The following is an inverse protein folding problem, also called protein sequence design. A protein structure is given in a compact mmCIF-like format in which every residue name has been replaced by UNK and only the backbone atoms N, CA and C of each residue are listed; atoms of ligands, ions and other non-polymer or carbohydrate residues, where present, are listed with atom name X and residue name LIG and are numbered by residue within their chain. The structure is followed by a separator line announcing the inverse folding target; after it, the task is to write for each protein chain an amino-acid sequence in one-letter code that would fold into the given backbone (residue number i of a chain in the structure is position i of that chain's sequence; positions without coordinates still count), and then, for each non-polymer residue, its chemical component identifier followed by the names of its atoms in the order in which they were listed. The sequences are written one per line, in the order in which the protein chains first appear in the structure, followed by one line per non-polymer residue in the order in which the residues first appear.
data_IF_120394332868
#
_entry.id   IF_120394332868
#
_cell.length_a   1.000
_cell.length_b   1.000
_cell.length_c   1.000
_cell.angle_alpha   90.00
_cell.angle_beta   90.00
_cell.angle_gamma   90.00
#
_symmetry.space_group_name_H-M   'P 1'
#
loop_
_entity.id
_entity.type
_entity.pdbx_description
1 polymer ?
#
# COMPACT_ATOMS: atom_id res chain seq x y z
N UNK A 1 7.65 -0.38 -18.69
CA UNK A 1 8.83 -0.36 -17.79
C UNK A 1 9.44 0.93 -17.62
N UNK A 2 8.90 1.70 -16.88
CA UNK A 2 9.41 2.60 -16.44
C UNK A 2 10.00 2.56 -14.92
N UNK A 3 11.01 1.41 -14.85
CA UNK A 3 11.62 1.18 -13.62
C UNK A 3 12.18 2.42 -13.67
N UNK A 4 12.33 3.31 -12.73
CA UNK A 4 13.05 4.85 -12.42
C UNK A 4 14.48 4.34 -12.06
N UNK A 5 15.06 4.60 -12.86
CA UNK A 5 16.45 4.84 -12.31
C UNK A 5 16.60 6.04 -11.39
N UNK A 6 17.02 4.85 -10.00
CA UNK A 6 17.17 5.87 -9.23
C UNK A 6 18.56 6.39 -9.12
N UNK A 7 18.64 7.69 -9.94
CA UNK A 7 20.10 8.10 -9.99
C UNK A 7 21.18 7.90 -8.09
N UNK A 8 22.26 7.40 -8.26
CA UNK A 8 23.02 7.26 -7.22
C UNK A 8 23.19 8.65 -6.32
N UNK A 9 22.15 9.84 -6.23
CA UNK A 9 22.50 10.96 -5.65
C UNK A 9 20.70 10.64 -5.12
N UNK A 10 20.22 10.13 -5.00
CA UNK A 10 19.33 9.96 -4.30
C UNK A 10 19.13 9.04 -3.19
N UNK A 11 18.52 9.66 -1.82
CA UNK A 11 18.68 9.46 -0.35
C UNK A 11 17.11 9.89 0.15
N UNK A 12 17.35 8.66 0.93
CA UNK A 12 15.24 8.47 1.60
C UNK A 12 15.76 9.07 2.60
N UNK A 13 15.27 10.45 3.18
CA UNK A 13 14.74 10.77 4.65
C UNK A 13 13.16 10.65 4.86
N UNK A 14 12.21 10.56 4.50
CA UNK A 14 10.88 10.49 4.57
C UNK A 14 10.49 9.14 4.15
N UNK A 15 9.91 8.53 5.29
CA UNK A 15 9.07 6.94 5.31
C UNK A 15 8.14 7.03 4.60
N UNK A 16 8.00 5.97 3.66
CA UNK A 16 6.61 6.10 3.41
C UNK A 16 6.31 4.62 3.93
N UNK A 17 5.21 4.87 4.84
CA UNK A 17 4.36 3.65 4.76
C UNK A 17 3.47 3.03 4.18
N UNK A 18 3.38 1.56 4.24
CA UNK A 18 2.02 0.59 3.29
C UNK A 18 1.36 -0.26 4.25
N UNK A 19 0.41 -0.58 3.81
CA UNK A 19 0.02 -1.91 4.41
C UNK A 19 -1.03 -2.48 2.94
N UNK A 20 -0.70 -3.77 3.27
CA UNK A 20 -0.99 -4.66 2.13
C UNK A 20 -2.22 -5.98 2.43
N UNK A 21 -2.95 -5.87 1.79
CA UNK A 21 -4.11 -7.39 2.40
C UNK A 21 -4.31 -8.47 1.31
N UNK A 22 -5.00 -9.21 1.64
CA UNK A 22 -5.30 -10.22 0.67
C UNK A 22 -7.14 -10.26 0.98
N UNK A 23 -7.93 -9.87 0.22
CA UNK A 23 -9.23 -10.34 0.19
C UNK A 23 -9.66 -11.53 -0.11
N UNK A 24 -10.62 -12.22 0.51
CA UNK A 24 -10.92 -13.75 0.02
C UNK A 24 -12.69 -12.82 0.23
N UNK A 25 -13.37 -12.98 -0.71
CA UNK A 25 -14.67 -13.34 -1.31
C UNK A 25 -15.44 -15.03 -1.36
N UNK A 26 -16.44 -15.02 -0.44
CA UNK A 26 -17.03 -16.90 -0.49
C UNK A 26 -18.58 -16.19 -0.43
N UNK A 27 -19.08 -17.34 -1.32
CA UNK A 27 -20.36 -17.35 -1.62
C UNK A 27 -20.83 -18.74 -1.99
N UNK A 28 -22.31 -18.89 -2.18
CA UNK A 28 -22.73 -20.09 -2.11
C UNK A 28 -22.41 -20.77 -3.56
N UNK A 29 -22.13 -20.26 -4.88
CA UNK A 29 -22.58 -20.54 -6.26
C UNK A 29 -23.66 -21.12 -6.64
N UNK A 30 -22.73 -22.31 -7.79
CA UNK A 30 -23.60 -23.13 -8.16
C UNK A 30 -23.54 -22.72 -9.99
N UNK A 31 -24.56 -23.51 -10.09
CA UNK A 31 -24.54 -23.53 -12.03
C UNK A 31 -25.48 -22.32 -12.39
N UNK A 32 -25.06 -21.56 -13.00
CA UNK A 32 -25.62 -20.58 -13.76
C UNK A 32 -27.15 -20.11 -13.91
N UNK A 33 -27.50 -21.38 -14.57
CA UNK A 33 -28.76 -21.58 -14.97
C UNK A 33 -29.93 -22.32 -13.50
N UNK A 34 -29.42 -23.54 -13.00
CA UNK A 34 -29.74 -24.14 -12.09
C UNK A 34 -30.22 -23.28 -10.48
N UNK A 35 -28.94 -22.25 -10.20
CA UNK A 35 -28.82 -21.91 -8.95
C UNK A 35 -29.26 -20.50 -9.15
N UNK A 36 -29.83 -19.93 -10.25
CA UNK A 36 -29.62 -18.64 -10.95
C UNK A 36 -30.55 -17.30 -9.19
N UNK A 37 -29.60 -16.72 -9.18
CA UNK A 37 -29.90 -16.22 -7.95
C UNK A 37 -28.93 -16.19 -6.56
N UNK A 38 -28.13 -17.42 -6.66
CA UNK A 38 -26.89 -17.57 -5.85
C UNK A 38 -26.20 -16.13 -5.85
N UNK A 39 -25.31 -15.72 -4.64
CA UNK A 39 -24.27 -14.97 -5.02
C UNK A 39 -23.44 -15.22 -6.14
N UNK A 40 -22.80 -14.33 -6.42
CA UNK A 40 -21.35 -14.35 -6.97
C UNK A 40 -20.01 -13.92 -6.95
N UNK A 41 -19.30 -14.34 -6.23
CA UNK A 41 -18.28 -13.98 -5.63
C UNK A 41 -17.45 -12.96 -6.56
N UNK A 42 -17.26 -12.96 -7.65
CA UNK A 42 -16.38 -12.14 -8.33
C UNK A 42 -17.55 -11.14 -8.76
N UNK A 43 -18.90 -11.03 -8.81
CA UNK A 43 -19.86 -9.92 -9.00
C UNK A 43 -19.52 -8.84 -7.73
N UNK A 44 -19.82 -9.36 -6.47
CA UNK A 44 -19.67 -8.56 -5.15
C UNK A 44 -17.97 -8.13 -4.68
N UNK A 45 -16.76 -9.10 -5.66
CA UNK A 45 -15.04 -8.66 -5.54
C UNK A 45 -15.09 -7.39 -6.26
N UNK A 46 -15.85 -7.40 -7.94
CA UNK A 46 -16.08 -6.41 -8.71
C UNK A 46 -16.59 -5.17 -8.16
N UNK A 47 -17.76 -5.41 -7.00
CA UNK A 47 -18.28 -3.84 -6.66
C UNK A 47 -17.51 -3.14 -5.41
N UNK A 48 -17.11 -4.46 -4.83
CA UNK A 48 -16.15 -3.91 -3.38
C UNK A 48 -14.92 -2.90 -4.37
N UNK A 49 -14.27 -3.79 -5.10
CA UNK A 49 -13.09 -2.72 -5.99
C UNK A 49 -13.82 -1.82 -6.50
N UNK A 50 -14.67 -1.30 -6.98
CA UNK A 50 -15.42 0.14 -7.05
C UNK A 50 -15.77 0.68 -6.09
N UNK A 51 -16.21 0.20 -4.88
CA UNK A 51 -16.45 0.97 -3.56
C UNK A 51 -14.72 1.44 -3.21
N UNK A 52 -13.66 1.11 -3.05
CA UNK A 52 -12.60 1.35 -2.97
C UNK A 52 -12.33 2.07 -3.30
N UNK A 53 -12.50 2.32 -4.96
CA UNK A 53 -11.98 3.48 -5.26
C UNK A 53 -12.87 4.61 -5.80
N UNK A 54 -14.05 4.94 -5.13
CA UNK A 54 -14.30 5.69 -4.54
C UNK A 54 -13.66 7.12 -4.04
N UNK A 55 -12.94 6.73 -2.97
CA UNK A 55 -12.19 7.66 -2.35
C UNK A 55 -11.13 8.67 -2.89
N UNK A 56 -11.32 9.98 -2.40
CA UNK A 56 -9.84 10.35 -2.94
C UNK A 56 -9.22 10.78 -1.52
N UNK A 57 -8.12 9.84 -2.35
CA UNK A 57 -6.76 9.54 -1.35
C UNK A 57 -6.21 11.20 -0.73
N UNK A 58 -5.98 11.56 0.15
CA UNK A 58 -4.97 12.31 0.97
C UNK A 58 -3.52 12.78 0.15
N UNK A 59 -3.35 13.83 -0.27
CA UNK A 59 -1.90 14.24 -0.71
C UNK A 59 -0.90 13.51 -0.17
N UNK A 60 -0.03 12.88 -0.89
CA UNK A 60 1.29 11.97 -0.82
C UNK A 60 0.54 10.64 -0.46
N UNK A 61 -0.53 10.34 -0.97
CA UNK A 61 -1.12 9.07 -0.44
C UNK A 61 -1.25 7.90 -1.79
N UNK A 62 -1.30 6.85 -2.27
CA UNK A 62 -1.69 6.29 -3.25
C UNK A 62 -2.41 4.42 -2.84
N UNK A 63 -2.98 4.14 -3.67
CA UNK A 63 -3.53 2.58 -3.28
C UNK A 63 -3.62 1.96 -4.84
N UNK A 64 -4.05 0.54 -4.74
CA UNK A 64 -3.89 -0.10 -5.64
C UNK A 64 -4.45 -1.59 -5.28
N UNK A 65 -5.06 -2.13 -6.28
CA UNK A 65 -5.33 -3.67 -6.88
C UNK A 65 -4.91 -4.12 -7.90
N UNK A 66 -3.75 -4.45 -7.20
CA UNK A 66 -2.57 -5.11 -8.43
C UNK A 66 -3.33 -6.24 -8.48
N UNK A 67 -3.73 -7.61 -7.81
CA UNK A 67 -3.90 -8.62 -8.47
C UNK A 67 -5.56 -8.99 -8.03
N UNK A 68 -6.29 -9.47 -9.09
CA UNK A 68 -7.53 -9.98 -8.75
C UNK A 68 -7.84 -11.58 -9.85
N UNK A 69 -8.28 -12.43 -9.03
CA UNK A 69 -8.82 -13.88 -9.28
C UNK A 69 -9.57 -14.15 -9.05
N UNK A 70 -10.58 -15.38 -9.07
CA UNK A 70 -11.99 -15.67 -9.20
C UNK A 70 -12.54 -16.79 -10.24
N UNK A 71 -13.49 -17.32 -9.95
CA UNK A 71 -14.23 -18.48 -10.85
C UNK A 71 -13.40 -19.22 -11.18
N UNK A 72 -14.63 -20.69 -11.55
CA UNK A 72 -13.66 -21.66 -12.45
C UNK A 72 -14.42 -22.10 -14.05
N UNK A 73 -15.20 -21.62 -13.85
CA UNK A 73 -16.06 -21.51 -15.64
C UNK A 73 -16.96 -20.63 -15.93
N UNK A 74 -17.35 -20.43 -17.11
CA UNK A 74 -18.34 -19.57 -17.92
C UNK A 74 -20.02 -19.99 -17.69
N UNK A 75 -20.14 -20.89 -16.94
CA UNK A 75 -21.18 -21.50 -16.78
C UNK A 75 -21.12 -21.86 -15.21
N UNK A 76 -20.57 -21.77 -14.33
CA UNK A 76 -20.29 -21.53 -12.80
C UNK A 76 -20.85 -20.29 -12.02
N UNK A 77 -21.54 -20.28 -11.05
CA UNK A 77 -21.48 -18.65 -10.39
C UNK A 77 -20.38 -18.97 -9.60
N UNK A 78 -19.29 -17.76 -9.32
CA UNK A 78 -18.31 -17.79 -8.55
C UNK A 78 -18.20 -18.23 -7.21
N UNK A 79 -17.85 -18.89 -6.78
CA UNK A 79 -18.48 -19.36 -5.37
C UNK A 79 -16.76 -18.84 -4.26
N UNK A 80 -15.61 -18.14 -5.08
CA UNK A 80 -14.77 -17.70 -4.41
C UNK A 80 -14.23 -16.38 -5.39
N UNK A 81 -13.76 -15.58 -4.66
CA UNK A 81 -12.83 -14.54 -5.73
C UNK A 81 -11.95 -14.05 -4.67
N UNK A 82 -10.13 -13.15 -5.01
CA UNK A 82 -9.79 -12.99 -4.34
C UNK A 82 -8.99 -11.57 -5.15
N UNK A 83 -8.78 -10.76 -4.43
CA UNK A 83 -7.99 -9.65 -4.67
C UNK A 83 -7.00 -9.04 -3.79
N UNK A 84 -5.30 -8.67 -4.04
CA UNK A 84 -4.62 -7.83 -3.56
C UNK A 84 -4.82 -6.49 -3.89
N UNK A 85 -4.63 -6.08 -2.40
CA UNK A 85 -4.85 -4.76 -1.98
C UNK A 85 -3.66 -3.86 -1.22
N UNK A 86 -3.47 -2.75 -1.90
CA UNK A 86 -2.22 -1.94 -1.13
C UNK A 86 -3.00 -0.35 -1.03
N UNK A 87 -2.21 0.20 0.18
CA UNK A 87 -1.86 1.53 0.14
C UNK A 87 -1.13 2.12 0.55
N UNK A 88 -0.03 3.11 0.68
CA UNK A 88 0.65 4.06 0.71
C UNK A 88 0.74 5.23 1.22
N UNK A 89 1.16 5.78 2.22
CA UNK A 89 1.51 6.97 2.43
C UNK A 89 2.61 7.44 3.42
N UNK A 90 3.12 8.81 3.53
CA UNK A 90 4.55 9.26 4.35
C UNK A 90 3.87 10.03 5.13
N UNK A 91 2.40 9.75 5.21
CA UNK A 91 1.33 10.55 6.52
C UNK A 91 0.75 9.37 7.55
N UNK A 92 0.81 9.63 8.67
CA UNK A 92 -0.18 8.46 9.67
C UNK A 92 -1.31 8.97 9.68
N UNK A 93 -1.77 9.96 9.35
CA UNK A 93 -3.46 10.01 9.43
C UNK A 93 -3.91 9.71 8.29
N UNK A 94 -3.20 9.93 7.10
CA UNK A 94 -3.41 9.68 5.59
C UNK A 94 -3.64 8.14 5.56
N UNK A 95 -2.61 7.34 6.53
CA UNK A 95 -2.54 5.85 6.58
C UNK A 95 -3.92 5.38 7.21
N UNK A 96 -4.62 6.23 8.66
CA UNK A 96 -5.14 6.01 9.35
C UNK A 96 -6.85 5.88 8.56
N UNK A 97 -6.69 7.11 7.98
CA UNK A 97 -8.31 7.46 6.80
C UNK A 97 -8.23 6.38 5.25
N UNK A 98 -7.02 6.05 5.24
CA UNK A 98 -7.23 4.74 3.99
C UNK A 98 -7.70 3.59 4.58
N UNK A 99 -7.25 3.15 5.93
CA UNK A 99 -7.60 1.79 6.75
C UNK A 99 -9.21 1.86 7.09
N UNK A 100 -9.27 3.33 7.62
CA UNK A 100 -10.98 3.37 7.72
C UNK A 100 -11.84 3.28 6.83
N UNK A 101 -11.28 3.44 5.84
CA UNK A 101 -12.33 3.61 4.31
C UNK A 101 -12.33 2.21 3.79
N UNK A 102 -11.21 1.72 3.82
CA UNK A 102 -11.02 0.02 3.68
C UNK A 102 -12.11 -0.84 4.52
N UNK A 103 -11.64 -0.78 5.89
CA UNK A 103 -12.81 -1.10 6.78
C UNK A 103 -13.99 -0.72 6.80
N UNK A 104 -14.40 0.01 6.69
CA UNK A 104 -15.73 0.94 6.30
C UNK A 104 -16.44 -0.06 4.72
N UNK A 105 -15.68 -0.80 4.06
CA UNK A 105 -15.98 -1.49 2.91
C UNK A 105 -16.22 -2.93 2.97
N UNK A 106 -15.50 -3.25 3.84
CA UNK A 106 -15.24 -4.92 4.52
C UNK A 106 -16.52 -4.82 5.07
N UNK A 107 -16.65 -3.91 6.23
CA UNK A 107 -18.28 -3.97 7.04
C UNK A 107 -19.25 -3.96 6.45
N UNK A 108 -19.11 -3.14 5.23
CA UNK A 108 -20.37 -2.94 4.25
C UNK A 108 -20.78 -4.46 3.64
N UNK A 109 -19.80 -5.01 3.29
CA UNK A 109 -20.59 -6.12 2.44
C UNK A 109 -20.38 -7.49 3.26
N UNK A 110 -19.57 -7.74 4.34
CA UNK A 110 -20.20 -8.42 5.20
C UNK A 110 -21.63 -8.26 5.84
N UNK A 111 -22.09 -6.96 6.00
CA UNK A 111 -23.58 -7.13 6.51
C UNK A 111 -24.58 -7.15 5.15
N UNK A 112 -24.04 -7.59 4.24
CA UNK A 112 -25.08 -8.06 2.69
C UNK A 112 -24.69 -9.71 2.75
N UNK A 113 -24.17 -10.09 4.04
CA UNK A 113 -24.21 -11.17 4.48
C UNK A 113 -23.51 -12.05 3.40
N UNK A 114 -22.35 -11.59 3.13
CA UNK A 114 -20.86 -12.35 2.18
C UNK A 114 -19.75 -12.33 3.02
N UNK A 115 -19.57 -13.71 2.90
CA UNK A 115 -18.19 -14.02 4.19
C UNK A 115 -16.91 -13.40 3.07
N UNK A 116 -16.43 -12.59 3.90
CA UNK A 116 -15.23 -11.81 3.81
C UNK A 116 -14.12 -12.39 4.56
N UNK A 117 -12.96 -12.93 4.12
CA UNK A 117 -11.64 -12.53 4.56
C UNK A 117 -10.76 -11.77 4.80
N UNK A 118 -10.12 -11.57 5.27
CA UNK A 118 -8.81 -10.38 4.90
C UNK A 118 -7.27 -11.06 5.82
N UNK A 119 -6.81 -11.24 4.98
CA UNK A 119 -5.53 -11.10 5.47
C UNK A 119 -4.33 -9.84 5.21
N UNK A 120 -3.60 -9.89 6.60
CA UNK A 120 -2.57 -8.58 6.41
C UNK A 120 -1.72 -9.34 5.86
N UNK A 121 -0.99 -9.33 4.63
CA UNK A 121 0.79 -9.81 3.94
C UNK A 121 1.26 -9.00 4.20
N UNK A 122 1.68 -7.79 4.65
CA UNK A 122 2.59 -6.80 4.98
C UNK A 122 1.85 -5.43 5.73
N UNK A 123 2.93 -5.09 6.80
CA UNK A 123 2.80 -3.69 7.01
C UNK A 123 4.04 -2.86 6.92
N UNK A 124 4.39 -1.92 6.74
CA UNK A 124 5.49 -0.75 7.26
C UNK A 124 5.39 0.66 7.63
N UNK A 125 6.00 0.79 8.80
CA UNK A 125 5.60 2.17 9.18
C UNK A 125 5.41 4.09 8.78
N UNK A 126 5.06 5.03 8.72
CA UNK A 126 5.35 6.09 8.27
C UNK A 126 6.47 6.75 9.42
N UNK A 127 7.01 7.86 8.84
CA UNK A 127 7.73 8.79 9.33
C UNK A 127 6.95 9.10 10.67
N UNK A 128 7.69 8.86 11.91
CA UNK A 128 6.83 9.15 13.23
C UNK A 128 7.21 10.57 13.87
N UNK A 129 7.44 11.10 15.32
CA UNK A 129 7.72 12.33 15.46
C UNK A 129 9.36 12.08 15.68
N UNK A 130 10.14 12.75 14.84
CA UNK A 130 11.52 12.62 14.15
C UNK A 130 11.98 14.23 14.66
N UNK A 131 12.82 14.57 15.41
CA UNK A 131 13.43 15.71 15.57
C UNK A 131 13.78 16.25 14.72
N UNK A 132 13.72 17.58 13.77
CA UNK A 132 14.13 17.84 12.22
C UNK A 132 14.82 18.65 12.45
N UNK A 133 15.54 18.81 13.63
CA UNK A 133 16.64 19.54 13.85
C UNK A 133 17.87 18.33 13.27
N UNK A 134 17.78 17.46 14.40
CA UNK A 134 18.46 16.41 14.01
C UNK A 134 19.18 15.61 12.62
N UNK A 135 17.45 15.88 12.25
CA UNK A 135 17.25 14.90 11.05
C UNK A 135 18.00 16.13 9.87
N UNK A 136 17.89 17.41 9.97
CA UNK A 136 18.69 18.40 9.26
C UNK A 136 19.98 17.56 9.49
N UNK A 137 20.80 18.09 10.48
CA UNK A 137 21.78 17.95 10.44
C UNK A 137 22.63 16.80 9.78
N UNK A 138 21.53 15.51 10.33
CA UNK A 138 22.28 14.49 9.50
C UNK A 138 22.41 14.47 7.99
N UNK A 139 21.19 15.21 7.04
CA UNK A 139 21.10 15.31 6.04
C UNK A 139 22.21 16.46 5.31
N UNK A 140 22.63 17.25 6.40
CA UNK A 140 23.86 18.13 5.53
C UNK A 140 25.03 17.34 5.74
N UNK A 141 25.54 16.68 6.73
CA UNK A 141 26.60 16.19 6.98
C UNK A 141 26.34 14.66 5.81
N UNK A 142 25.78 14.26 5.55
CA UNK A 142 25.28 13.48 4.23
C UNK A 142 25.71 13.95 2.93
N UNK A 143 24.41 15.36 2.44
CA UNK A 143 25.21 16.01 1.55
C UNK A 143 26.55 16.63 1.33
N UNK A 144 27.37 17.19 2.45
CA UNK A 144 28.66 17.04 2.40
C UNK A 144 29.36 16.30 1.78
N UNK A 145 29.19 15.15 2.30
CA UNK A 145 29.99 13.85 2.39
C UNK A 145 29.91 13.57 0.76
N UNK A 146 28.91 13.51 0.12
CA UNK A 146 28.34 13.55 -1.18
C UNK A 146 28.83 14.31 -2.05
N UNK A 147 28.99 15.56 -1.67
CA UNK A 147 29.39 16.55 -2.41
C UNK A 147 31.27 16.85 -2.79
N UNK A 148 32.01 15.94 -1.75
CA UNK A 148 33.28 15.85 -1.21
C UNK A 148 33.61 14.66 -1.95
N UNK A 149 32.58 13.39 -2.48
CA UNK A 149 33.00 12.51 -2.78
C UNK A 149 32.81 12.26 -4.75
N UNK A 150 31.62 12.74 -4.93
CA UNK A 150 30.75 13.14 -6.41
C UNK A 150 30.77 14.27 -7.18
N UNK A 151 30.97 15.54 -6.40
CA UNK A 151 30.92 16.64 -7.08
C UNK A 151 29.83 17.23 -7.35
N UNK A 152 29.01 16.53 -6.65
CA UNK A 152 26.99 17.61 -6.55
C UNK A 152 26.62 17.26 -5.82
N UNK A 153 25.43 17.83 -5.14
CA UNK A 153 24.37 17.59 -3.83
C UNK A 153 23.36 16.40 -4.33
N UNK A 154 23.14 15.80 -2.78
CA UNK A 154 22.60 14.77 -2.94
C UNK A 154 20.53 15.11 -2.84
N UNK A 155 20.36 14.45 -3.61
CA UNK A 155 18.88 14.54 -3.54
C UNK A 155 18.38 13.68 -2.71
N UNK A 156 17.14 14.46 -1.54
CA UNK A 156 16.50 13.67 -0.75
C UNK A 156 15.15 13.75 -1.33
N UNK A 157 14.39 12.30 -0.64
CA UNK A 157 13.19 12.14 -1.28
C UNK A 157 12.38 11.12 0.06
N UNK A 158 11.10 10.45 -0.58
CA UNK A 158 10.24 9.84 -0.33
C UNK A 158 10.74 8.31 -0.51
N UNK A 159 10.75 7.15 -0.08
CA UNK A 159 10.54 6.02 -0.25
C UNK A 159 10.59 4.85 1.41
N UNK A 160 10.22 3.59 1.04
CA UNK A 160 10.07 2.32 1.55
C UNK A 160 11.33 1.71 1.86
N UNK A 161 12.01 1.68 2.55
CA UNK A 161 13.27 1.25 3.14
C UNK A 161 13.27 0.46 4.28
N UNK A 162 14.40 0.03 4.93
CA UNK A 162 15.19 -0.07 5.85
C UNK A 162 14.53 0.75 6.68
N UNK A 163 14.78 2.14 6.95
CA UNK A 163 14.75 3.52 7.46
C UNK A 163 13.75 3.67 7.97
N UNK A 164 12.15 2.90 7.03
CA UNK A 164 10.81 3.18 8.17
C UNK A 164 10.77 2.80 9.34
N UNK A 165 11.60 1.92 9.74
CA UNK A 165 11.58 1.40 11.42
C UNK A 165 12.24 2.71 12.32
N UNK A 166 13.57 2.52 12.39
CA UNK A 166 13.78 3.59 13.01
C UNK A 166 13.16 5.70 13.07
N UNK A 167 12.99 5.74 11.86
CA UNK A 167 12.20 7.01 11.43
C UNK A 167 10.43 6.56 12.41
N UNK A 168 9.82 5.71 12.30
CA UNK A 168 9.05 5.60 12.55
C UNK A 168 8.89 5.88 14.55
N UNK A 169 9.91 5.74 15.16
CA UNK A 169 10.60 5.63 16.61
C UNK A 169 10.82 6.68 16.86
N UNK A 170 11.13 8.30 15.82
CA UNK A 170 11.35 9.19 15.92
C UNK A 170 13.31 9.57 16.09
N UNK A 171 13.76 8.20 15.52
CA UNK A 171 15.14 8.18 15.34
C UNK A 171 14.93 8.86 14.48
N UNK A 172 16.55 10.19 13.90
CA UNK A 172 16.84 10.58 12.32
C UNK A 172 17.44 9.64 12.07
N UNK A 173 17.18 9.21 10.77
CA UNK A 173 17.91 8.19 9.68
C UNK A 173 17.79 8.70 8.17
N UNK A 174 18.81 8.29 7.74
CA UNK A 174 18.50 8.02 6.07
C UNK A 174 18.90 6.96 5.37
N UNK A 175 18.40 6.86 4.50
CA UNK A 175 18.61 5.69 3.16
C UNK A 175 19.66 6.01 2.11
N UNK A 176 20.79 5.58 1.97
CA UNK A 176 21.49 5.51 1.08
C UNK A 176 21.39 4.76 -0.10
N UNK A 177 21.36 5.17 -1.42
CA UNK A 177 21.41 4.05 -2.50
C UNK A 177 22.74 3.85 -2.41
N UNK A 178 22.65 2.46 -2.41
CA UNK A 178 23.86 1.72 -2.03
C UNK A 178 23.85 0.85 -3.74
N UNK A 179 23.23 1.83 -4.99
CA UNK A 179 23.34 0.88 -6.14
C UNK A 179 24.11 1.25 -7.09
N UNK A 180 24.81 0.72 -7.94
CA UNK A 180 25.49 0.83 -8.98
C UNK A 180 25.68 -1.04 -9.30
N UNK A 181 24.95 -1.37 -10.22
CA UNK A 181 24.58 -2.38 -10.73
C UNK A 181 23.82 -2.00 -12.06
#
# INVERSE_FOLDING_TARGET
NAIRKSSASEMINIAVGSRRFRVTIETEGGHSYNAFGNRNAIAYMASMIDALYTIKPPTGTSYNVGVIQGGTSVNTIAQKAEMLYEFRSDRMDAMEQMQAHFDACVSFYRQKGVRIEVEVLGERPCTGDVDAVEQQKMMDKANQAYQDYFGCEAQFGSGSTDCNIPLSRGIPSLCLACYNG
#
